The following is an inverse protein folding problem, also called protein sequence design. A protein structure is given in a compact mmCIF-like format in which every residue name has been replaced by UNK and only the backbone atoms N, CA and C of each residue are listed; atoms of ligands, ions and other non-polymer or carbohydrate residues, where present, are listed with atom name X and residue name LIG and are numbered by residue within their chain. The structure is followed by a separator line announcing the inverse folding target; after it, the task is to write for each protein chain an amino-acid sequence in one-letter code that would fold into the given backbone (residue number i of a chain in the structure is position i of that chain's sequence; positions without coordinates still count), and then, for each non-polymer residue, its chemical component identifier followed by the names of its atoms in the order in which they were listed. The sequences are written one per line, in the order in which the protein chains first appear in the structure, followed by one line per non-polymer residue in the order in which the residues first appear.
data_IF_841294388734
#
_entry.id   IF_841294388734
#
_cell.length_a   1.000
_cell.length_b   1.000
_cell.length_c   1.000
_cell.angle_alpha   90.00
_cell.angle_beta   90.00
_cell.angle_gamma   90.00
#
_symmetry.space_group_name_H-M   'P 1'
#
loop_
_entity.id
_entity.type
_entity.pdbx_description
1 polymer ?
#
# COMPACT_ATOMS: atom_id res chain seq x y z
N UNK A 1 -5.69 19.25 -17.69
CA UNK A 1 -5.16 18.38 -18.02
C UNK A 1 -5.61 16.95 -17.28
N UNK A 2 -6.52 17.45 -15.52
CA UNK A 2 -7.30 16.43 -14.96
C UNK A 2 -8.66 15.47 -15.78
N UNK A 3 -9.14 16.05 -16.81
CA UNK A 3 -10.08 15.25 -17.47
C UNK A 3 -9.36 14.43 -18.38
N UNK A 4 -8.14 14.78 -18.89
CA UNK A 4 -7.57 13.68 -19.59
C UNK A 4 -6.92 12.49 -18.39
N UNK A 5 -6.49 12.86 -17.71
CA UNK A 5 -5.84 11.90 -16.37
C UNK A 5 -7.01 10.79 -16.37
N UNK A 6 -8.06 11.56 -15.69
CA UNK A 6 -9.07 10.80 -15.17
C UNK A 6 -10.15 10.36 -15.86
N UNK A 7 -9.78 10.22 -17.14
CA UNK A 7 -11.22 9.65 -18.23
C UNK A 7 -11.49 8.25 -18.04
N UNK A 8 -10.59 7.34 -17.74
CA UNK A 8 -10.56 6.24 -17.85
C UNK A 8 -11.44 5.39 -16.89
N UNK A 9 -10.85 6.48 -15.56
CA UNK A 9 -11.75 6.30 -14.18
C UNK A 9 -13.29 6.59 -14.18
N UNK A 10 -13.37 7.52 -15.12
CA UNK A 10 -15.16 7.96 -15.53
C UNK A 10 -15.60 6.82 -16.44
N UNK A 11 -14.90 6.68 -17.45
CA UNK A 11 -15.47 5.97 -18.42
C UNK A 11 -16.13 4.20 -17.59
N UNK A 12 -14.89 3.87 -16.49
CA UNK A 12 -14.84 2.53 -15.73
C UNK A 12 -16.20 2.62 -14.77
N UNK A 13 -16.17 3.73 -14.24
CA UNK A 13 -17.22 4.30 -13.69
C UNK A 13 -18.64 4.60 -13.77
N UNK A 14 -18.91 4.95 -15.41
CA UNK A 14 -20.23 5.03 -15.55
C UNK A 14 -20.55 3.47 -16.46
N UNK A 15 -19.23 2.34 -16.81
CA UNK A 15 -19.72 0.69 -17.12
C UNK A 15 -20.10 0.30 -15.81
N UNK A 16 -19.05 0.29 -14.90
CA UNK A 16 -19.42 -0.24 -13.55
C UNK A 16 -20.77 0.09 -12.55
N UNK A 17 -21.18 0.90 -12.63
CA UNK A 17 -22.59 1.82 -12.13
C UNK A 17 -23.77 1.03 -13.17
N UNK A 18 -23.30 1.52 -14.31
CA UNK A 18 -24.43 0.40 -15.60
C UNK A 18 -24.26 -0.52 -15.21
N UNK A 19 -23.54 -1.47 -15.69
CA UNK A 19 -23.32 -3.05 -15.51
C UNK A 19 -24.28 -3.29 -13.64
N UNK A 20 -23.76 -2.80 -12.93
CA UNK A 20 -24.20 -3.34 -11.60
C UNK A 20 -26.03 -2.97 -11.62
N UNK A 21 -26.32 -1.45 -12.27
CA UNK A 21 -27.82 -1.46 -12.19
C UNK A 21 -28.17 -3.03 -13.44
N UNK A 22 -27.88 -3.60 -14.28
CA UNK A 22 -28.02 -4.51 -15.16
C UNK A 22 -27.94 -5.36 -14.07
N UNK A 23 -27.37 -6.24 -12.59
CA UNK A 23 -27.41 -6.97 -12.47
C UNK A 23 -28.11 -7.20 -11.17
N UNK A 24 -28.63 -6.21 -10.34
CA UNK A 24 -29.41 -6.08 -9.27
C UNK A 24 -29.65 -4.53 -8.96
N UNK A 25 -30.07 -4.07 -10.48
CA UNK A 25 -30.89 -3.29 -10.08
C UNK A 25 -30.64 -1.36 -9.26
N UNK A 26 -31.43 -0.66 -9.36
CA UNK A 26 -31.06 0.36 -8.41
C UNK A 26 -30.34 0.44 -6.92
N UNK A 27 -30.04 -0.46 -6.11
CA UNK A 27 -30.06 -0.73 -5.16
C UNK A 27 -28.23 -1.45 -5.23
N UNK A 28 -27.82 -1.95 -6.23
CA UNK A 28 -26.67 -2.36 -6.90
C UNK A 28 -26.08 -0.99 -7.03
N UNK A 29 -26.64 0.34 -7.85
CA UNK A 29 -25.91 1.41 -7.77
C UNK A 29 -25.81 1.76 -6.71
N UNK A 30 -26.38 1.86 -5.39
CA UNK A 30 -26.01 2.23 -4.50
C UNK A 30 -24.77 1.83 -3.96
N UNK A 31 -25.08 0.62 -3.80
CA UNK A 31 -23.74 -0.10 -3.27
C UNK A 31 -21.89 0.10 -4.09
N UNK A 32 -22.09 -0.16 -5.33
CA UNK A 32 -20.96 0.28 -6.35
C UNK A 32 -20.65 1.42 -6.03
N UNK A 33 -21.52 2.54 -5.94
CA UNK A 33 -20.83 3.68 -5.24
C UNK A 33 -20.61 3.96 -4.15
N UNK A 34 -20.93 3.26 -3.29
CA UNK A 34 -20.19 3.69 -1.59
C UNK A 34 -19.22 2.83 -1.52
N UNK A 35 -18.85 1.26 -2.27
CA UNK A 35 -17.37 0.59 -2.19
C UNK A 35 -16.31 1.35 -2.98
N UNK A 36 -17.08 2.02 -3.91
CA UNK A 36 -15.79 2.83 -5.03
C UNK A 36 -15.47 4.12 -3.84
N UNK A 37 -16.08 5.32 -3.69
CA UNK A 37 -15.51 5.63 -2.51
C UNK A 37 -15.64 5.37 -1.25
N UNK A 38 -15.08 4.67 -0.90
CA UNK A 38 -14.61 3.75 0.46
C UNK A 38 -13.44 3.39 -0.15
N UNK A 39 -13.26 2.59 -1.19
CA UNK A 39 -11.74 2.40 -1.71
C UNK A 39 -10.83 3.42 -2.14
N UNK A 40 -11.68 4.45 -2.68
CA UNK A 40 -10.96 5.77 -2.48
C UNK A 40 -9.93 6.33 -1.33
N UNK A 41 -11.07 6.62 -0.54
CA UNK A 41 -10.52 7.05 0.68
C UNK A 41 -9.76 6.24 1.50
N UNK A 42 -10.02 5.11 1.24
CA UNK A 42 -8.81 4.27 2.40
C UNK A 42 -7.71 4.09 1.30
N UNK A 43 -7.37 3.80 -0.17
CA UNK A 43 -6.45 4.42 -0.60
C UNK A 43 -5.71 5.59 -1.31
N UNK A 44 -6.32 6.43 -0.95
CA UNK A 44 -5.52 7.92 -1.02
C UNK A 44 -3.65 7.91 -0.76
N UNK A 45 -3.36 7.36 0.11
CA UNK A 45 -1.92 7.09 1.16
C UNK A 45 -1.11 6.24 0.12
N UNK A 46 -1.77 4.96 -0.22
CA UNK A 46 -1.27 4.55 -1.57
C UNK A 46 -1.08 5.13 -2.80
N UNK A 47 -1.69 5.91 -3.23
CA UNK A 47 -1.49 6.82 -4.78
C UNK A 47 -0.45 7.83 -4.09
N UNK A 48 -0.41 8.25 -3.16
CA UNK A 48 0.95 9.00 -2.76
C UNK A 48 2.41 8.32 -2.60
N UNK A 49 2.56 7.31 -2.09
CA UNK A 49 3.43 6.43 -1.62
C UNK A 49 3.69 5.33 -3.43
N UNK A 50 2.86 5.80 -4.42
CA UNK A 50 3.26 4.50 -5.05
C UNK A 50 3.62 5.84 -6.53
N UNK A 51 3.09 6.71 -6.17
CA UNK A 51 3.86 7.96 -7.23
C UNK A 51 5.44 8.74 -6.42
N UNK A 52 5.74 8.21 -5.17
CA UNK A 52 6.86 8.67 -4.85
C UNK A 52 8.15 7.46 -5.48
N UNK A 53 7.22 6.60 -5.47
CA UNK A 53 8.50 5.33 -5.78
C UNK A 53 8.47 5.18 -7.50
N UNK A 54 7.56 5.28 -8.25
CA UNK A 54 7.02 5.05 -9.85
C UNK A 54 7.87 6.57 -10.43
N UNK A 55 7.78 7.62 -9.76
CA UNK A 55 8.86 8.87 -10.22
C UNK A 55 10.32 8.34 -10.29
N UNK A 56 10.91 7.43 -9.86
CA UNK A 56 12.17 6.74 -9.84
C UNK A 56 12.10 6.13 -10.97
N UNK A 57 11.33 5.56 -11.58
CA UNK A 57 11.38 4.18 -12.51
C UNK A 57 11.24 5.15 -13.73
N UNK A 58 11.68 4.63 -15.00
CA UNK A 58 11.57 5.11 -16.40
C UNK A 58 10.28 5.12 -17.11
N UNK A 59 10.10 5.99 -17.78
CA UNK A 59 8.94 5.76 -18.67
C UNK A 59 8.35 4.88 -19.28
N UNK A 60 8.90 3.57 -19.83
CA UNK A 60 8.48 2.53 -20.13
C UNK A 60 8.22 1.39 -19.07
N UNK A 61 8.87 1.33 -17.48
CA UNK A 61 8.02 0.81 -16.45
C UNK A 61 6.76 1.90 -15.75
N UNK A 62 6.87 2.72 -15.65
CA UNK A 62 5.83 3.87 -15.86
C UNK A 62 4.74 2.83 -16.21
N UNK A 63 4.84 3.14 -17.65
CA UNK A 63 3.75 2.61 -18.11
C UNK A 63 3.05 1.33 -17.97
N UNK A 64 4.30 0.37 -17.89
CA UNK A 64 3.79 -1.55 -17.07
C UNK A 64 2.91 -1.28 -16.10
N UNK A 65 3.39 -0.36 -15.16
CA UNK A 65 2.65 0.13 -13.73
C UNK A 65 1.16 0.41 -13.74
N UNK A 66 0.96 1.45 -14.84
CA UNK A 66 -0.26 2.20 -15.50
C UNK A 66 -1.36 1.07 -16.40
N UNK A 67 -0.66 0.13 -16.78
CA UNK A 67 -1.09 -0.96 -17.65
C UNK A 67 -1.37 -2.30 -16.44
N UNK A 68 -0.24 -3.20 -16.86
CA UNK A 68 -0.44 -4.17 -16.12
C UNK A 68 -0.41 -4.17 -14.48
N UNK A 69 -0.19 -3.26 -13.90
CA UNK A 69 -0.31 -2.90 -12.45
C UNK A 69 -2.08 -2.67 -12.15
N UNK A 70 -2.09 -2.09 -13.19
CA UNK A 70 -4.08 -2.01 -12.35
C UNK A 70 -4.57 -3.01 -13.13
N UNK A 71 -4.27 -3.57 -13.98
CA UNK A 71 -5.22 -5.39 -13.74
C UNK A 71 -4.70 -6.24 -12.69
N UNK A 72 -3.35 -6.27 -12.41
CA UNK A 72 -3.27 -6.66 -10.98
C UNK A 72 -3.98 -5.65 -9.59
N UNK A 73 -3.93 -4.73 -9.60
CA UNK A 73 -4.56 -4.30 -8.45
C UNK A 73 -6.12 -4.52 -8.63
N UNK A 74 -6.89 -4.58 -9.74
CA UNK A 74 -8.53 -4.71 -9.97
C UNK A 74 -8.76 -6.22 -9.76
N UNK A 75 -8.04 -6.94 -10.72
CA UNK A 75 -8.41 -8.25 -10.58
C UNK A 75 -7.87 -8.95 -10.00
N UNK A 76 -6.29 -8.81 -9.64
CA UNK A 76 -5.59 -9.53 -8.83
C UNK A 76 -5.38 -9.53 -7.45
N UNK A 77 -6.10 -8.17 -7.30
CA UNK A 77 -5.71 -8.11 -5.52
C UNK A 77 -7.50 -8.07 -4.91
N UNK A 78 -8.12 -7.75 -5.76
CA UNK A 78 -9.74 -7.95 -5.43
C UNK A 78 -10.47 -9.10 -5.63
N UNK A 79 -9.94 -9.93 -6.69
CA UNK A 79 -10.63 -11.11 -6.99
C UNK A 79 -9.83 -12.18 -6.61
N UNK A 80 -8.75 -12.36 -7.12
CA UNK A 80 -7.93 -13.14 -7.02
C UNK A 80 -7.08 -13.73 -6.14
N UNK A 81 -6.70 -12.97 -5.41
CA UNK A 81 -5.95 -12.78 -4.43
C UNK A 81 -6.94 -13.56 -2.62
N UNK A 82 -8.21 -12.61 -2.58
CA UNK A 82 -9.41 -13.36 -2.00
C UNK A 82 -9.67 -15.11 -2.30
N UNK A 83 -9.96 -15.27 -3.26
CA UNK A 83 -10.06 -16.46 -3.87
C UNK A 83 -9.01 -17.26 -3.29
N UNK A 84 -7.62 -17.12 -3.70
CA UNK A 84 -6.23 -18.08 -3.09
C UNK A 84 -5.91 -17.84 -1.64
N UNK A 85 -6.62 -17.21 -0.99
CA UNK A 85 -6.28 -16.86 0.46
C UNK A 85 -7.25 -17.76 0.70
N UNK A 86 -8.56 -17.82 0.75
CA UNK A 86 -9.70 -19.28 0.92
C UNK A 86 -9.12 -20.51 0.60
N UNK A 87 -8.55 -20.40 -0.55
CA UNK A 87 -7.82 -21.91 -0.62
C UNK A 87 -7.11 -22.28 0.13
N UNK A 88 -5.51 -21.44 0.27
CA UNK A 88 -4.93 -22.08 1.32
C UNK A 88 -4.82 -22.08 2.66
N UNK A 89 -6.13 -20.93 3.17
CA UNK A 89 -6.34 -20.87 4.78
C UNK A 89 -7.75 -22.45 4.77
N UNK A 90 -8.39 -22.78 3.72
CA UNK A 90 -9.56 -23.35 3.43
C UNK A 90 -9.25 -24.84 3.51
N UNK A 91 -8.07 -25.17 2.83
CA UNK A 91 -7.44 -26.26 2.36
C UNK A 91 -8.28 -26.96 1.03
N UNK A 92 -8.65 -25.91 0.29
CA UNK A 92 -9.59 -26.66 -0.65
C UNK A 92 -9.27 -25.50 -2.19
N UNK A 93 -9.54 -26.14 -2.94
CA UNK A 93 -8.57 -25.75 -4.68
C UNK A 93 -9.05 -24.59 -4.80
N UNK A 94 -8.32 -23.45 -5.74
CA UNK A 94 -8.84 -22.41 -6.38
C UNK A 94 -9.67 -22.90 -7.17
N UNK A 95 -10.56 -23.30 -7.60
CA UNK A 95 -11.59 -23.93 -8.35
C UNK A 95 -13.09 -23.79 -8.09
N UNK A 96 -13.13 -24.45 -6.31
CA UNK A 96 -13.75 -24.94 -5.33
C UNK A 96 -14.19 -23.18 -4.73
N UNK A 97 -13.05 -23.08 -4.11
CA UNK A 97 -12.54 -21.08 -3.91
C UNK A 97 -14.10 -20.43 -4.51
N UNK A 98 -14.07 -20.36 -5.78
CA UNK A 98 -14.79 -19.72 -6.67
C UNK A 98 -15.77 -19.79 -6.87
N UNK A 99 -16.13 -21.36 -7.08
CA UNK A 99 -17.83 -22.15 -6.70
C UNK A 99 -18.29 -21.49 -5.77
N UNK A 100 -17.08 -21.43 -4.37
CA UNK A 100 -18.33 -20.74 -3.06
C UNK A 100 -18.28 -19.53 -2.74
N UNK A 101 -17.33 -18.54 -3.82
CA UNK A 101 -17.47 -17.39 -3.89
C UNK A 101 -19.18 -16.82 -4.38
N UNK A 102 -19.45 -17.76 -5.47
CA UNK A 102 -20.58 -17.40 -6.77
C UNK A 102 -21.66 -18.49 -6.05
N UNK A 103 -21.94 -19.30 -5.44
CA UNK A 103 -22.93 -20.03 -4.90
C UNK A 103 -23.19 -20.14 -3.33
N UNK A 104 -22.35 -19.87 -2.21
CA UNK A 104 -22.06 -19.72 -0.79
C UNK A 104 -21.52 -18.75 -0.50
N UNK A 105 -22.42 -17.18 -0.85
CA UNK A 105 -21.27 -16.02 -0.68
C UNK A 105 -20.77 -16.11 1.03
N UNK A 106 -22.16 -16.30 1.90
CA UNK A 106 -21.88 -16.49 3.44
C UNK A 106 -20.97 -17.21 3.69
N UNK A 107 -20.62 -18.20 3.35
CA UNK A 107 -19.58 -19.17 3.77
C UNK A 107 -18.43 -18.73 3.13
N UNK A 108 -17.90 -18.07 1.80
CA UNK A 108 -17.24 -17.37 1.58
C UNK A 108 -16.45 -16.42 2.13
N UNK A 109 -17.39 -15.13 2.90
CA UNK A 109 -17.06 -14.43 3.47
C UNK A 109 -16.47 -14.46 4.87
N UNK A 110 -17.37 -15.84 5.29
CA UNK A 110 -17.14 -16.54 6.45
C UNK A 110 -15.12 -16.61 6.34
N UNK A 111 -15.06 -17.60 5.08
CA UNK A 111 -13.65 -18.41 5.25
C UNK A 111 -12.86 -16.76 5.46
N UNK A 112 -13.25 -15.38 4.33
CA UNK A 112 -12.03 -14.61 4.22
C UNK A 112 -12.00 -14.20 5.12
N UNK A 113 -12.53 -13.46 6.52
CA UNK A 113 -12.94 -13.07 7.78
C UNK A 113 -12.02 -14.17 8.48
N UNK A 114 -11.95 -15.21 8.52
CA UNK A 114 -11.08 -16.36 9.20
C UNK A 114 -9.84 -15.80 8.73
N UNK A 115 -9.20 -15.75 7.70
CA UNK A 115 -7.84 -15.80 7.32
C UNK A 115 -7.97 -14.14 7.40
N UNK A 116 -8.15 -13.18 8.25
CA UNK A 116 -7.86 -11.66 8.46
C UNK A 116 -6.95 -11.65 9.44
N UNK A 117 -6.88 -12.37 10.44
CA UNK A 117 -5.30 -12.25 11.14
C UNK A 117 -4.31 -12.83 10.74
N UNK A 118 -4.05 -14.03 9.64
CA UNK A 118 -2.95 -14.06 8.60
C UNK A 118 -2.43 -13.31 8.10
N UNK A 119 -3.63 -12.42 7.14
CA UNK A 119 -3.26 -11.25 6.59
C UNK A 119 -2.98 -10.29 7.21
N UNK A 120 -3.88 -9.87 8.06
CA UNK A 120 -3.07 -8.70 8.80
C UNK A 120 -1.32 -8.87 9.56
N UNK A 121 -1.24 -9.89 9.33
CA UNK A 121 0.11 -9.86 10.18
C UNK A 121 0.84 -9.85 9.53
N UNK A 122 0.86 -10.38 8.12
CA UNK A 122 1.86 -10.39 6.99
C UNK A 122 1.63 -9.11 6.11
N UNK A 123 1.22 -7.98 6.28
CA UNK A 123 0.53 -6.92 5.70
C UNK A 123 1.10 -5.91 6.61
N UNK A 124 0.92 -6.10 8.05
CA UNK A 124 1.16 -5.33 9.14
C UNK A 124 2.43 -5.75 8.93
N UNK A 125 2.95 -6.49 9.37
CA UNK A 125 5.05 -6.17 9.66
C UNK A 125 5.51 -5.93 8.07
N UNK A 126 4.83 -6.14 7.01
CA UNK A 126 5.85 -5.58 5.71
C UNK A 126 5.21 -4.06 6.04
N UNK A 127 4.15 -3.56 6.23
CA UNK A 127 4.08 -2.32 6.12
C UNK A 127 5.02 -1.40 7.55
N UNK A 128 5.10 -1.98 8.67
CA UNK A 128 6.32 -1.83 9.51
C UNK A 128 7.63 -1.60 9.06
N UNK A 129 8.04 -2.40 8.30
CA UNK A 129 9.47 -2.54 8.20
C UNK A 129 9.65 -1.25 6.92
N UNK A 130 8.71 -1.09 6.42
CA UNK A 130 8.80 0.51 5.18
C UNK A 130 8.63 1.39 6.12
N UNK A 131 7.60 2.00 7.28
CA UNK A 131 8.21 2.86 8.35
C UNK A 131 9.01 3.12 9.13
N UNK A 132 9.63 1.65 9.79
CA UNK A 132 10.74 1.81 10.92
C UNK A 132 12.41 2.14 9.53
N UNK A 133 12.01 1.50 8.25
CA UNK A 133 13.24 2.25 8.04
C UNK A 133 13.20 3.46 7.00
N UNK A 134 11.93 3.92 7.12
CA UNK A 134 11.94 5.43 6.68
C UNK A 134 12.22 6.08 7.82
N UNK A 135 11.58 5.65 9.09
CA UNK A 135 12.13 6.79 10.44
C UNK A 135 13.86 6.53 10.95
N UNK A 136 13.83 5.49 10.44
CA UNK A 136 15.16 5.42 10.91
C UNK A 136 16.74 5.96 9.98
N UNK A 137 16.15 6.31 8.76
CA UNK A 137 16.62 6.95 7.82
C UNK A 137 17.14 7.88 8.15
N UNK A 138 18.28 8.70 8.06
CA UNK A 138 19.08 9.77 8.46
C UNK A 138 18.41 10.91 7.06
N UNK A 139 17.27 11.88 6.76
CA UNK A 139 17.29 12.55 5.75
C UNK A 139 17.57 13.76 5.84
N UNK A 140 17.91 14.68 4.58
CA UNK A 140 17.68 16.25 4.53
C UNK A 140 16.69 17.05 5.17
N UNK A 141 15.93 16.49 4.57
CA UNK A 141 14.48 17.15 4.94
C UNK A 141 13.73 16.71 5.61
N UNK A 142 13.29 16.91 7.25
CA UNK A 142 12.53 16.93 8.01
C UNK A 142 11.19 17.11 8.37
N UNK A 143 10.16 16.60 8.47
CA UNK A 143 8.72 17.11 9.02
C UNK A 143 8.54 17.23 10.19
N UNK A 144 8.50 15.98 11.09
CA UNK A 144 8.79 16.24 12.28
C UNK A 144 10.10 16.35 13.06
N UNK A 145 10.64 17.16 13.24
CA UNK A 145 12.44 17.44 13.56
C UNK A 145 13.01 16.24 15.06
N UNK A 146 11.79 16.96 15.90
CA UNK A 146 11.50 16.50 17.48
C UNK A 146 11.69 14.84 17.20
N UNK A 147 10.68 14.14 16.58
CA UNK A 147 11.27 12.84 16.22
C UNK A 147 12.00 11.95 15.74
N UNK A 148 12.15 12.17 14.19
CA UNK A 148 12.88 12.05 13.59
C UNK A 148 14.15 11.93 13.55
N UNK A 149 14.78 13.55 14.01
CA UNK A 149 15.83 13.40 14.87
C UNK A 149 17.11 12.36 15.41
N UNK A 150 15.90 11.96 16.79
CA UNK A 150 16.42 11.46 17.90
C UNK A 150 16.27 9.58 17.03
N UNK A 151 15.31 9.30 16.02
CA UNK A 151 15.13 8.47 15.80
C UNK A 151 15.86 7.91 14.61
N UNK A 152 16.60 8.68 13.85
CA UNK A 152 17.44 8.63 13.07
C UNK A 152 18.98 8.11 13.14
N UNK A 153 19.54 9.08 14.52
CA UNK A 153 20.37 8.30 15.41
C UNK A 153 20.49 7.28 16.28
N UNK A 154 18.98 6.31 16.45
CA UNK A 154 18.75 4.90 16.96
C UNK A 154 19.51 4.26 15.69
N UNK A 155 18.68 5.23 14.46
CA UNK A 155 18.68 4.05 12.95
C UNK A 155 20.16 3.49 12.25
N UNK A 156 21.19 3.71 13.00
CA UNK A 156 22.59 3.30 13.09
C UNK A 156 22.89 2.41 13.64
N UNK A 157 21.91 1.80 14.49
CA UNK A 157 22.15 0.94 14.99
C UNK A 157 21.63 -0.75 13.86
N UNK A 158 22.60 -1.14 13.69
CA UNK A 158 22.07 -2.56 12.75
C UNK A 158 20.76 -3.60 13.01
N UNK A 159 20.34 -3.41 11.95
CA UNK A 159 19.04 -4.18 12.14
C UNK A 159 17.72 -3.66 13.46
N UNK A 160 18.23 -2.71 14.02
CA UNK A 160 17.02 -1.94 15.13
C UNK A 160 15.68 -2.08 14.31
N UNK A 161 15.19 -1.67 13.26
CA UNK A 161 14.21 -1.75 12.68
C UNK A 161 13.20 -3.48 12.35
N UNK A 162 14.09 -4.62 12.13
CA UNK A 162 14.13 -5.93 12.31
C UNK A 162 13.47 -6.13 13.61
N UNK A 163 14.35 -5.88 14.52
CA UNK A 163 14.13 -6.12 16.29
C UNK A 163 12.67 -6.04 16.18
N UNK A 164 12.72 -4.54 16.06
CA UNK A 164 11.37 -3.74 16.42
C UNK A 164 10.55 -4.98 16.04
N UNK A 165 10.61 -4.77 14.89
CA UNK A 165 9.38 -5.37 14.42
C UNK A 165 8.71 -6.90 14.48
N UNK A 166 10.03 -7.76 14.83
CA UNK A 166 10.07 -8.87 15.31
C UNK A 166 9.31 -8.87 17.13
N UNK A 167 9.69 -8.06 17.63
CA UNK A 167 8.94 -7.20 19.11
C UNK A 167 8.11 -7.55 19.34
N UNK A 168 7.32 -6.36 17.91
CA UNK A 168 6.04 -5.98 17.53
C UNK A 168 4.85 -7.36 17.40
N UNK A 169 5.73 -8.30 16.68
CA UNK A 169 4.84 -9.43 16.32
C UNK A 169 4.76 -10.48 17.23
N UNK A 170 6.14 -10.87 17.97
CA UNK A 170 5.84 -11.51 19.08
C UNK A 170 4.49 -11.22 20.43
N UNK A 171 4.81 -10.07 20.44
CA UNK A 171 3.70 -9.11 21.05
C UNK A 171 2.41 -9.78 20.78
N UNK A 172 2.06 -8.86 19.16
CA UNK A 172 0.75 -9.87 18.71
C UNK A 172 0.47 -11.21 19.00
N UNK A 173 1.34 -12.04 18.75
CA UNK A 173 1.15 -13.25 19.04
C UNK A 173 0.88 -14.01 20.08
N UNK A 174 1.65 -13.30 21.70
CA UNK A 174 1.51 -13.49 22.45
C UNK A 174 -0.13 -12.79 23.23
N UNK A 175 -0.60 -11.95 22.85
CA UNK A 175 -1.59 -11.51 22.77
C UNK A 175 -2.96 -12.54 22.73
N UNK A 176 -2.96 -12.68 21.26
CA UNK A 176 -3.36 -13.84 20.64
C UNK A 176 -3.49 -15.54 21.59
N UNK A 177 -2.70 -15.29 21.54
CA UNK A 177 -2.41 -17.16 22.69
C UNK A 177 -2.89 -16.70 24.02
N UNK A 178 -2.62 -15.72 24.79
CA UNK A 178 -3.44 -15.27 26.05
C UNK A 178 -5.34 -14.89 26.05
N UNK A 179 -5.33 -14.64 24.97
CA UNK A 179 -6.82 -14.45 24.87
C UNK A 179 -8.05 -16.16 24.36
N UNK A 180 -6.58 -17.02 24.25
CA UNK A 180 -7.23 -18.29 23.70
C UNK A 180 -7.12 -19.28 25.20
N UNK A 181 -6.91 -18.79 26.71
CA UNK A 181 -6.54 -19.46 27.80
C UNK A 181 -8.03 -18.68 28.34
N UNK A 182 -8.42 -17.82 27.90
CA UNK A 182 -10.12 -17.65 28.61
C UNK A 182 -11.23 -17.73 27.85
N UNK A 183 -10.76 -18.21 26.56
CA UNK A 183 -12.33 -18.40 25.90
C UNK A 183 -12.56 -19.97 25.68
N UNK A 184 -11.51 -20.94 25.80
CA UNK A 184 -11.47 -22.07 25.44
C UNK A 184 -11.75 -22.61 24.48
N UNK A 185 -10.95 -22.51 23.62
CA UNK A 185 -11.06 -22.84 22.08
C UNK A 185 -9.34 -22.91 21.16
N UNK A 186 -9.41 -23.56 20.23
CA UNK A 186 -8.49 -23.96 19.00
C UNK A 186 -7.37 -22.87 19.23
N UNK A 187 -6.78 -21.80 20.12
CA UNK A 187 -6.29 -20.36 19.90
C UNK A 187 -4.92 -20.74 19.35
N UNK A 188 -4.12 -21.60 20.27
CA UNK A 188 -2.83 -21.46 19.73
C UNK A 188 -2.67 -22.33 18.40
N UNK A 189 -3.25 -22.66 17.20
CA UNK A 189 -3.04 -22.54 15.94
C UNK A 189 -2.99 -21.09 15.44
N UNK A 190 -4.11 -20.14 15.77
CA UNK A 190 -4.27 -19.12 15.59
C UNK A 190 -2.87 -17.76 15.82
N UNK A 191 -2.17 -18.04 17.37
CA UNK A 191 -1.01 -17.44 17.57
C UNK A 191 -0.04 -17.66 16.49
N UNK A 192 0.24 -19.38 16.20
CA UNK A 192 1.50 -19.90 15.42
C UNK A 192 0.55 -19.41 13.73
N UNK A 193 -0.43 -19.00 13.57
CA UNK A 193 -0.22 -18.56 12.13
C UNK A 193 -0.04 -17.47 11.90
N UNK A 194 -0.05 -16.01 12.76
CA UNK A 194 0.02 -15.26 12.93
C UNK A 194 1.35 -14.80 13.01
N UNK A 195 2.06 -15.75 13.63
CA UNK A 195 3.59 -15.95 13.47
C UNK A 195 4.14 -16.18 12.37
N UNK A 196 3.80 -17.06 11.85
CA UNK A 196 4.29 -17.28 10.35
C UNK A 196 3.52 -16.35 9.59
N UNK A 197 2.56 -16.38 9.07
CA UNK A 197 2.28 -14.74 8.54
C UNK A 197 3.25 -13.47 8.88
N UNK A 198 3.11 -13.23 9.71
CA UNK A 198 4.22 -12.03 10.59
C UNK A 198 5.56 -12.07 9.68
N UNK A 199 6.17 -13.65 10.08
CA UNK A 199 7.47 -13.62 9.52
C UNK A 199 7.98 -13.52 7.88
N UNK A 200 6.35 -14.03 7.38
CA UNK A 200 6.71 -14.23 5.90
C UNK A 200 6.61 -12.68 5.05
N UNK A 201 5.50 -11.86 5.88
CA UNK A 201 5.97 -10.48 5.69
C UNK A 201 7.11 -9.52 5.62
N UNK A 202 7.67 -10.10 6.52
CA UNK A 202 8.72 -9.68 6.81
C UNK A 202 10.15 -10.58 5.77
N UNK A 203 10.04 -11.64 5.96
CA UNK A 203 10.89 -12.49 4.93
C UNK A 203 10.49 -11.65 2.93
N UNK A 204 9.24 -10.90 2.75
CA UNK A 204 8.94 -10.74 1.88
C UNK A 204 9.33 -9.01 1.15
N UNK A 205 9.41 -8.42 2.67
CA UNK A 205 9.95 -7.31 1.98
C UNK A 205 11.15 -7.08 2.08
N UNK A 206 11.95 -8.46 3.55
CA UNK A 206 13.85 -8.02 3.17
C UNK A 206 14.19 -8.68 1.63
N UNK A 207 13.80 -9.57 1.62
CA UNK A 207 13.64 -10.31 -0.08
C UNK A 207 13.24 -9.02 -1.32
N UNK A 208 12.05 -8.45 -1.64
CA UNK A 208 11.59 -7.31 -2.41
C UNK A 208 12.34 -6.31 -2.35
N UNK A 209 12.45 -5.75 -1.16
CA UNK A 209 13.64 -4.38 -0.55
C UNK A 209 15.30 -4.45 -1.06
N UNK A 210 15.35 -5.95 -0.46
CA UNK A 210 17.15 -5.87 -0.24
C UNK A 210 17.16 -6.36 -1.93
N UNK A 211 16.21 -6.96 -3.04
CA UNK A 211 17.03 -7.17 -4.32
C UNK A 211 16.59 -6.06 -4.95
N UNK A 212 15.48 -4.81 -4.90
CA UNK A 212 15.58 -3.60 -5.29
C UNK A 212 16.88 -2.56 -5.12
N UNK A 213 17.09 -2.54 -4.00
CA UNK A 213 18.56 -1.89 -2.92
C UNK A 213 19.88 -2.03 -3.40
N UNK A 214 20.00 -3.72 -4.18
CA UNK A 214 20.90 -4.15 -4.33
C UNK A 214 20.99 -3.96 -6.09
N UNK A 215 19.92 -3.73 -7.11
CA UNK A 215 20.19 -3.34 -8.19
C UNK A 215 19.88 -2.09 -8.37
N UNK A 216 19.62 -1.39 -7.69
CA UNK A 216 19.49 0.16 -7.76
C UNK A 216 20.88 0.53 -7.32
N UNK A 217 21.66 0.50 -6.49
CA UNK A 217 23.26 0.61 -6.25
C UNK A 217 24.24 0.18 -7.02
N UNK A 218 23.83 -1.06 -8.05
CA UNK A 218 24.55 -1.36 -9.17
C UNK A 218 24.21 -0.62 -10.42
N UNK A 219 22.75 0.31 -10.23
CA UNK A 219 23.04 1.00 -11.24
C UNK A 219 23.31 1.89 -11.05
N UNK A 220 23.81 2.73 -10.04
CA UNK A 220 24.53 3.82 -9.42
C UNK A 220 25.93 3.70 -9.85
N UNK A 221 26.54 2.62 -9.63
CA UNK A 221 28.15 2.38 -9.73
C UNK A 221 28.13 2.44 -11.09
N UNK A 222 27.21 1.87 -12.25
CA UNK A 222 27.25 1.72 -13.57
C UNK A 222 27.53 3.03 -13.89
N UNK A 223 26.52 4.05 -13.28
CA UNK A 223 25.78 5.73 -14.10
C UNK A 223 27.15 6.58 -13.79
N UNK A 224 27.95 6.00 -11.92
CA UNK A 224 28.91 7.32 -12.03
C UNK A 224 30.49 6.51 -12.30
N UNK A 225 30.51 5.31 -13.28
CA UNK A 225 31.53 5.24 -14.42
C UNK A 225 31.33 5.45 -15.73
N UNK A 226 30.28 5.59 -15.74
CA UNK A 226 29.64 6.28 -17.17
C UNK A 226 30.11 7.15 -17.00
N UNK A 227 29.79 8.62 -16.16
CA UNK A 227 29.79 9.59 -15.79
C UNK A 227 31.39 10.44 -15.83
N UNK A 228 32.15 9.11 -14.90
CA UNK A 228 33.72 9.57 -15.04
C UNK A 228 34.07 9.32 -16.43
N UNK A 229 33.60 8.44 -17.35
CA UNK A 229 34.18 8.34 -18.76
C UNK A 229 33.25 9.33 -19.70
N UNK A 230 32.34 10.05 -19.12
CA UNK A 230 31.51 11.01 -20.28
C UNK A 230 31.97 12.72 -19.91
N UNK A 231 33.05 12.67 -18.78
CA UNK A 231 33.22 14.11 -17.73
C UNK A 231 34.67 14.21 -18.42
N UNK A 232 35.69 12.79 -18.75
CA UNK A 232 36.78 13.26 -19.87
C UNK A 232 36.37 13.34 -21.12
N UNK A 233 35.07 13.18 -21.76
CA UNK A 233 34.92 13.22 -23.17
C UNK A 233 33.71 14.78 -23.10
N UNK A 234 33.70 15.57 -22.14
CA UNK A 234 33.12 17.25 -21.79
C UNK A 234 31.55 16.85 -22.25
N UNK A 235 30.89 16.04 -21.47
CA UNK A 235 29.09 15.35 -22.08
C UNK A 235 28.54 15.96 -20.76
N UNK A 236 27.98 16.92 -21.03
CA UNK A 236 26.74 16.56 -19.62
C UNK A 236 25.56 15.96 -20.11
N UNK A 237 24.95 14.94 -18.55
CA UNK A 237 24.35 13.76 -18.91
C UNK A 237 22.91 13.91 -17.53
N UNK A 238 22.14 14.19 -17.55
CA UNK A 238 21.04 14.08 -16.49
C UNK A 238 20.76 12.67 -16.15
N UNK A 239 20.43 12.79 -14.63
CA UNK A 239 20.04 11.49 -14.06
C UNK A 239 19.29 10.63 -14.46
N UNK A 240 19.76 9.30 -14.66
CA UNK A 240 19.19 8.29 -15.29
C UNK A 240 18.28 7.23 -14.72
N UNK A 241 16.96 7.46 -15.42
CA UNK A 241 15.40 6.44 -14.80
C UNK A 241 16.19 5.25 -14.38
N UNK A 242 15.24 4.60 -13.49
CA UNK A 242 15.82 2.86 -13.22
C UNK A 242 15.08 1.98 -13.88
N UNK A 243 16.13 1.22 -14.59
CA UNK A 243 15.46 0.47 -15.71
C UNK A 243 15.97 -1.20 -15.12
N UNK A 244 15.52 -1.77 -16.34
CA UNK A 244 15.96 -3.11 -16.26
C UNK A 244 15.39 -3.80 -14.73
N UNK A 245 16.28 -4.87 -14.44
CA UNK A 245 15.94 -5.86 -13.15
C UNK A 245 15.69 -4.82 -12.05
N UNK A 246 16.27 -3.63 -11.59
CA UNK A 246 15.99 -2.58 -10.53
C UNK A 246 14.87 -2.32 -10.92
N UNK A 247 14.46 -2.06 -11.81
CA UNK A 247 13.24 -1.05 -12.30
C UNK A 247 11.74 -2.40 -12.22
N UNK A 248 12.10 -3.86 -11.82
CA UNK A 248 11.67 -4.99 -12.23
C UNK A 248 11.22 -5.42 -10.92
N UNK A 249 12.21 -5.06 -9.49
CA UNK A 249 12.02 -5.20 -8.07
C UNK A 249 11.28 -4.11 -7.65
N UNK A 250 11.57 -2.94 -8.13
CA UNK A 250 10.71 -2.24 -7.50
C UNK A 250 9.15 -1.68 -8.45
N UNK A 251 9.00 -2.31 -9.31
CA UNK A 251 7.70 -2.91 -9.90
C UNK A 251 6.76 -4.07 -8.85
N UNK A 252 8.14 -4.91 -8.20
CA UNK A 252 7.37 -5.90 -7.81
C UNK A 252 7.29 -5.48 -5.96
N UNK A 253 7.75 -4.96 -5.07
CA UNK A 253 7.66 -3.84 -4.49
C UNK A 253 6.72 -2.68 -4.33
N UNK A 254 6.06 -2.34 -5.46
CA UNK A 254 5.01 -1.74 -5.73
C UNK A 254 3.43 -2.17 -5.40
N UNK A 255 3.95 -3.64 -6.41
CA UNK A 255 2.62 -4.59 -6.13
C UNK A 255 2.23 -5.02 -4.68
N UNK A 256 3.28 -5.64 -4.36
CA UNK A 256 3.18 -5.95 -2.52
C UNK A 256 2.85 -4.85 -1.49
N UNK A 257 3.45 -3.53 -1.69
CA UNK A 257 2.13 -2.96 -0.75
C UNK A 257 1.15 -2.39 -1.53
N UNK A 258 0.79 -2.12 -2.91
CA UNK A 258 -0.84 -2.60 -3.06
C UNK A 258 -1.64 -3.89 -2.66
N UNK A 259 -1.01 -4.57 -2.16
CA UNK A 259 -1.42 -6.23 -1.87
C UNK A 259 -1.92 -5.37 -0.37
N UNK A 260 -0.97 -5.19 0.35
CA UNK A 260 -0.99 -4.78 1.50
C UNK A 260 -1.84 -4.05 2.23
N UNK A 261 -2.27 -3.16 1.25
CA UNK A 261 -3.05 -1.81 1.92
C UNK A 261 -4.18 -2.17 1.18
N UNK A 262 -4.11 -3.08 -0.23
CA UNK A 262 -5.82 -3.69 -0.66
C UNK A 262 -6.77 -4.04 -0.09
N UNK A 263 -6.18 -5.18 1.36
CA UNK A 263 -6.57 -6.28 1.45
C UNK A 263 -7.65 -5.48 2.41
N UNK A 264 -7.15 -5.00 3.09
CA UNK A 264 -7.73 -4.31 4.34
C UNK A 264 -9.25 -3.46 3.92
N UNK A 265 -9.75 -2.80 2.61
CA UNK A 265 -10.35 -2.25 1.74
C UNK A 265 -11.50 -3.48 1.18
N UNK A 266 -10.53 -4.44 1.09
CA UNK A 266 -11.48 -6.13 0.94
C UNK A 266 -12.41 -6.53 1.66
N UNK A 267 -12.26 -6.46 3.61
CA UNK A 267 -12.43 -7.04 4.31
C UNK A 267 -13.95 -6.15 4.53
N UNK A 268 -13.36 -4.84 4.56
CA UNK A 268 -14.45 -3.64 4.62
C UNK A 268 -15.59 -3.94 3.85
N UNK A 269 -15.50 -3.79 2.76
CA UNK A 269 -15.95 -4.28 1.78
C UNK A 269 -17.06 -5.17 2.05
N UNK A 270 -16.95 -5.88 2.62
CA UNK A 270 -17.68 -7.39 2.85
C UNK A 270 -18.45 -6.78 3.98
N UNK A 271 -18.24 -6.24 5.16
CA UNK A 271 -19.09 -5.54 5.72
C UNK A 271 -20.51 -4.74 4.98
N UNK A 272 -20.62 -4.24 3.86
CA UNK A 272 -21.50 -3.74 3.22
C UNK A 272 -22.40 -4.36 1.77
N UNK A 273 -21.67 -5.46 1.63
CA UNK A 273 -22.38 -6.63 0.86
C UNK A 273 -20.81 -8.01 0.67
N UNK A 274 -21.88 -8.99 0.53
CA UNK A 274 -21.06 -10.12 0.24
C UNK A 274 -21.24 -10.80 -1.32
N UNK A 275 -21.21 -9.68 -1.74
CA UNK A 275 -21.51 -9.58 -3.40
C UNK A 275 -20.34 -9.51 -3.96
N UNK A 276 -19.57 -10.71 -4.98
CA UNK A 276 -18.39 -10.48 -5.27
C UNK A 276 -18.18 -9.75 -6.52
N UNK A 277 -19.55 -10.00 -7.30
CA UNK A 277 -19.90 -8.79 -8.22
C UNK A 277 -19.86 -7.72 -7.62
N UNK A 278 -20.50 -7.39 -7.01
CA UNK A 278 -20.71 -6.01 -6.68
C UNK A 278 -19.75 -5.66 -5.85
N UNK A 279 -18.21 -6.13 -5.27
CA UNK A 279 -17.55 -5.98 -4.66
C UNK A 279 -16.07 -5.26 -5.76
N UNK A 280 -16.11 -6.32 -6.55
CA UNK A 280 -15.18 -6.17 -7.66
C UNK A 280 -15.49 -4.68 -8.36
N UNK A 281 -17.16 -4.89 -8.81
CA UNK A 281 -17.14 -3.45 -9.55
C UNK A 281 -16.89 -1.76 -8.93
N UNK A 282 -17.54 -1.66 -7.55
CA UNK A 282 -17.24 -0.99 -6.74
C UNK A 282 -15.67 -0.50 -6.42
N UNK A 283 -14.93 -1.77 -6.02
CA UNK A 283 -13.62 -1.64 -5.40
C UNK A 283 -12.84 -1.62 -7.04
N UNK A 284 -13.13 -2.00 -7.79
CA UNK A 284 -12.81 -1.75 -9.47
C UNK A 284 -12.66 -0.40 -9.82
N UNK A 285 -13.68 0.35 -9.89
CA UNK A 285 -13.83 1.43 -9.78
C UNK A 285 -13.29 2.92 -9.19
N UNK A 286 -12.82 2.79 -7.89
CA UNK A 286 -12.08 2.91 -6.95
C UNK A 286 -10.41 2.83 -6.95
N UNK A 287 -10.35 1.58 -7.83
CA UNK A 287 -8.53 1.61 -7.80
C UNK A 287 -8.42 2.16 -8.85
N UNK A 288 -9.50 2.42 -9.77
CA UNK A 288 -9.12 3.05 -11.16
C UNK A 288 -8.79 4.71 -10.86
N UNK A 289 -9.77 5.28 -10.14
CA UNK A 289 -9.09 6.84 -9.24
C UNK A 289 -7.76 6.82 -8.82
N UNK A 290 -7.59 5.76 -8.14
CA UNK A 290 -6.68 5.82 -7.40
C UNK A 290 -4.99 5.48 -8.22
N UNK A 291 -5.52 4.93 -9.02
CA UNK A 291 -4.37 5.16 -10.04
C UNK A 291 -4.11 5.99 -10.82
N UNK A 292 -5.09 6.99 -11.22
CA UNK A 292 -5.19 8.38 -11.83
C UNK A 292 -4.79 9.20 -11.18
N UNK A 293 -4.90 9.19 -9.83
CA UNK A 293 -4.39 10.19 -8.75
C UNK A 293 -2.70 10.05 -9.08
N UNK A 294 -2.05 8.85 -8.87
CA UNK A 294 -1.03 8.24 -8.77
C UNK A 294 0.06 9.03 -10.05
N UNK A 295 -0.98 8.64 -11.05
CA UNK A 295 -0.48 9.55 -12.37
C UNK A 295 -0.12 11.32 -12.49
N UNK A 296 -1.40 11.12 -11.64
CA UNK A 296 -1.50 12.77 -11.46
C UNK A 296 -0.24 13.54 -10.71
N UNK A 297 -0.25 12.53 -9.64
CA UNK A 297 0.77 13.71 -9.06
C UNK A 297 2.21 13.40 -9.37
N UNK A 298 2.63 11.84 -10.63
CA UNK A 298 4.12 11.43 -10.98
C UNK A 298 3.83 12.72 -12.15
N UNK A 299 3.01 12.76 -12.92
CA UNK A 299 3.50 13.82 -14.09
C UNK A 299 3.09 15.54 -13.39
N UNK A 300 2.49 16.19 -12.38
CA UNK A 300 2.50 17.27 -11.81
C UNK A 300 4.00 17.30 -10.97
N UNK A 301 4.83 17.06 -10.66
CA UNK A 301 5.58 16.65 -10.19
C UNK A 301 5.52 17.62 -8.43
N UNK A 302 3.97 16.94 -7.83
CA UNK A 302 3.62 17.47 -7.06
C UNK A 302 4.31 17.27 -5.54
N UNK A 303 4.83 15.75 -5.57
CA UNK A 303 5.95 15.66 -4.50
C UNK A 303 7.24 16.53 -4.53
N UNK A 304 7.13 17.37 -5.56
CA UNK A 304 8.88 17.83 -5.34
C UNK A 304 8.50 19.56 -5.02
N UNK A 305 7.04 19.64 -5.21
CA UNK A 305 6.33 20.44 -4.60
C UNK A 305 5.85 20.85 -3.31
N UNK A 306 6.00 19.55 -3.03
CA UNK A 306 5.03 19.28 -1.63
C UNK A 306 5.94 18.47 -0.52
N UNK A 307 7.18 18.69 -0.11
CA UNK A 307 8.29 18.20 0.58
C UNK A 307 7.79 17.21 1.57
N UNK A 308 6.99 17.45 2.23
CA UNK A 308 5.99 16.65 3.47
C UNK A 308 5.19 15.68 2.87
N UNK A 309 4.83 15.81 1.65
CA UNK A 309 3.64 14.76 1.55
C UNK A 309 4.29 13.27 1.48
N UNK A 310 5.57 13.09 1.37
CA UNK A 310 5.97 11.86 1.38
C UNK A 310 6.10 11.60 2.61
N UNK A 311 6.46 12.43 3.70
CA UNK A 311 6.96 12.20 5.38
C UNK A 311 4.91 11.60 5.84
N UNK A 312 4.34 11.99 5.32
CA UNK A 312 3.07 12.04 5.87
C UNK A 312 2.54 10.89 5.29
N UNK A 313 2.59 10.78 4.10
CA UNK A 313 2.09 8.67 3.71
C UNK A 313 2.92 8.09 4.47
N UNK A 314 4.11 7.89 4.83
CA UNK A 314 4.90 6.92 5.60
C UNK A 314 4.66 6.89 6.84
N UNK A 315 4.27 8.29 7.39
CA UNK A 315 3.77 8.41 8.84
C UNK A 315 2.07 7.06 8.76
N UNK A 316 1.55 7.52 7.54
CA UNK A 316 0.81 6.81 7.09
C UNK A 316 0.39 5.70 7.38
N UNK A 317 1.48 5.02 6.24
CA UNK A 317 1.89 3.55 6.81
C UNK A 317 2.08 3.18 8.53
N UNK A 318 3.04 3.50 8.91
CA UNK A 318 3.39 3.42 9.85
C UNK A 318 1.84 3.14 11.04
N UNK A 319 0.70 4.10 10.99
CA UNK A 319 0.01 4.01 11.88
C UNK A 319 -1.16 2.58 11.07
N UNK A 320 -1.29 2.85 9.96
CA UNK A 320 -1.99 1.24 8.91
C UNK A 320 -1.32 0.39 9.49
N UNK A 321 -0.06 0.30 9.50
CA UNK A 321 0.98 -1.42 9.98
C UNK A 321 0.74 -1.73 11.39
N UNK A 322 0.34 -0.39 12.83
CA UNK A 322 0.03 -0.61 13.75
C UNK A 322 -1.71 -0.89 14.13
N UNK A 323 -1.96 -0.23 13.02
CA UNK A 323 -3.64 -0.60 13.16
C UNK A 323 -3.94 -2.27 12.62
N UNK A 324 -3.52 -2.39 11.59
CA UNK A 324 -3.39 -3.79 10.87
C UNK A 324 -2.78 -5.12 12.12
N UNK A 325 -1.58 -4.73 12.47
CA UNK A 325 -1.71 -5.56 14.11
C UNK A 325 -2.27 -5.44 15.08
N UNK A 326 -3.19 -4.45 15.27
CA UNK A 326 -4.20 -4.47 16.67
C UNK A 326 -4.75 -5.14 15.75
N UNK A 327 -5.75 -5.33 14.40
CA UNK A 327 -7.27 -5.54 13.94
C UNK A 327 -6.93 -7.63 14.17
N UNK A 328 -5.89 -7.94 14.62
CA UNK A 328 -5.12 -9.00 14.78
C UNK A 328 -6.23 -10.19 15.73
N UNK A 329 -6.48 -8.86 16.84
CA UNK A 329 -7.20 -9.62 17.66
C UNK A 329 -9.02 -8.52 18.10
N UNK A 330 -8.44 -7.01 17.95
CA UNK A 330 -9.81 -6.17 18.24
C UNK A 330 -10.02 -5.61 16.45
N UNK A 331 -11.51 -5.86 16.68
CA UNK A 331 -12.24 -4.89 15.24
C UNK A 331 -12.16 -3.41 15.38
N UNK A 332 -11.65 -3.12 14.16
CA UNK A 332 -11.52 -1.63 14.05
C UNK A 332 -11.76 -1.36 13.06
N UNK A 333 -12.77 -0.01 12.95
CA UNK A 333 -13.58 0.14 11.62
C UNK A 333 -12.58 0.80 10.68
N UNK A 334 -12.75 0.44 9.38
CA UNK A 334 -12.32 0.85 8.04
C UNK A 334 -12.54 2.26 7.96
N UNK A 335 -13.71 3.23 8.69
CA UNK A 335 -12.91 4.46 8.21
C UNK A 335 -12.20 5.03 9.26
N UNK A 336 -12.50 4.43 10.47
CA UNK A 336 -11.34 4.95 11.25
C UNK A 336 -10.30 4.85 10.61
N UNK A 337 -9.38 3.97 10.22
CA UNK A 337 -8.12 3.45 9.24
C UNK A 337 -7.77 4.39 8.04
N UNK A 338 -9.06 5.04 7.39
CA UNK A 338 -9.09 5.62 6.26
C UNK A 338 -9.06 7.39 6.54
N UNK A 339 -9.63 7.10 7.77
CA UNK A 339 -9.49 9.00 7.95
C UNK A 339 -7.77 8.82 9.29
N UNK A 340 -7.26 8.39 9.56
CA UNK A 340 -6.11 8.40 9.56
C UNK A 340 -5.16 8.52 8.76
N UNK A 341 -5.14 7.78 7.24
CA UNK A 341 -4.26 8.21 6.38
C UNK A 341 -4.57 9.84 5.77
N UNK A 342 -6.13 10.05 5.67
CA UNK A 342 -6.44 11.08 5.41
C UNK A 342 -5.86 12.37 6.20
N UNK A 343 -5.80 12.23 7.23
CA UNK A 343 -5.64 13.25 8.50
C UNK A 343 -3.97 13.50 8.19
N UNK A 344 -3.25 12.56 8.22
CA UNK A 344 -1.76 12.69 8.14
C UNK A 344 -1.09 13.22 7.33
N UNK A 345 -1.79 12.86 5.97
CA UNK A 345 -1.18 12.88 4.64
C UNK A 345 -1.63 14.68 4.28
N UNK A 346 -3.06 14.77 4.87
CA UNK A 346 -3.67 16.42 4.45
C UNK A 346 -2.91 17.55 5.56
N UNK A 347 -2.51 16.79 6.57
CA UNK A 347 -1.32 17.54 7.82
C UNK A 347 -0.40 17.94 7.12
N UNK A 348 0.52 16.96 6.63
CA UNK A 348 2.20 17.17 5.76
C UNK A 348 1.88 17.90 4.52
N UNK A 349 0.86 17.84 4.04
CA UNK A 349 0.60 18.35 2.81
C UNK A 349 0.09 20.24 2.98
N UNK A 350 -0.27 20.23 3.89
CA UNK A 350 -0.67 21.75 4.51
C UNK A 350 0.49 22.38 4.78
N UNK A 351 1.54 21.77 5.95
CA UNK A 351 2.66 22.04 6.60
C UNK A 351 3.86 22.73 5.43
N UNK A 352 3.90 21.27 3.97
CA UNK A 352 4.16 21.81 3.10
C UNK A 352 3.88 23.42 2.26
N UNK A 353 3.01 23.62 2.27
CA UNK A 353 1.86 24.62 1.71
C UNK A 353 2.68 25.70 2.57
N UNK A 354 2.35 25.58 3.90
CA UNK A 354 2.73 26.89 4.75
C UNK A 354 4.64 26.91 4.81
N UNK A 355 5.34 25.98 4.87
CA UNK A 355 6.70 26.01 4.58
C UNK A 355 6.72 26.80 2.91
N UNK A 356 6.05 26.91 1.90
CA UNK A 356 6.68 27.43 0.28
C UNK A 356 5.90 28.93 0.69
N UNK A 357 5.17 29.04 1.54
CA UNK A 357 4.76 30.20 1.42
C UNK A 357 5.38 31.17 2.44
N UNK A 358 5.97 30.45 3.47
CA UNK A 358 7.36 31.57 4.07
C UNK A 358 8.88 31.34 3.57
N UNK A 359 8.81 30.63 2.68
CA UNK A 359 10.56 30.65 1.81
C UNK A 359 10.24 31.48 0.57
N UNK A 360 8.91 31.68 0.08
CA UNK A 360 8.33 32.67 -1.00
C UNK A 360 8.39 33.89 -0.43
N UNK A 361 8.14 34.49 0.77
CA UNK A 361 8.00 35.87 1.64
C UNK A 361 9.16 36.21 2.39
N UNK A 362 10.56 34.98 2.71
CA UNK A 362 11.81 35.28 2.66
C UNK A 362 12.92 35.77 1.26
N UNK A 363 12.42 35.68 0.22
CA UNK A 363 12.74 35.35 -0.77
C UNK A 363 12.72 36.44 -1.61
N UNK A 364 11.56 37.55 -1.59
CA UNK A 364 11.31 38.79 -1.27
C UNK A 364 11.54 40.25 -1.22
N UNK A 365 12.74 40.26 0.08
CA UNK A 365 12.80 40.88 1.17
C UNK A 365 14.68 40.67 0.67
N UNK A 366 15.38 39.99 -0.36
CA UNK A 366 16.46 39.66 -0.75
C UNK A 366 16.56 40.52 -2.05
#
# INVERSE_FOLDING_TARGET
MILKTFRWAFVVTALGLGLGVLYDGTKALGIVAILAVLEISLSFDNAVINAGILKKMSAFWQKIFLTIGVLIAVFGMRLVFPVLIVSVTAKIGPIESVRLALNDKDRYQQLVTDAHPSIAAFGGMFLLMIFLNFIFEDREIKWQAWLERPLAKLGQVDMLAVCLALIALLIASMTVATSAHQHGGHHADKASTVLTAGVAGLITYLIVGGLSSFFEGRLEEEEERETEKAEEVGRARSAAAVTGKAAFFMFLYLEVIDASFSFDGVIGAFAITNDIVLLALGLGIGAMYVRSLTVFLVRKGTLDDYVYLEHGAHYAIGALAVILIVTIQYQISELITGLVGVVLIGWSFWSSVLRNRRLASSGSDA
#
